data_IF_633792692246
#
_entry.id   IF_633792692246
#
_cell.length_a   1.000
_cell.length_b   1.000
_cell.length_c   1.000
_cell.angle_alpha   90.00
_cell.angle_beta   90.00
_cell.angle_gamma   90.00
#
_symmetry.space_group_name_H-M   'P 1'
#
loop_
_entity.id
_entity.type
_entity.pdbx_description
1 polymer ?
#
# COMPACT_ATOMS: atom_id res chain seq x y z
N UNK A 1 -47.60 -29.18 21.51
CA UNK A 1 -46.82 -27.64 21.25
C UNK A 1 -45.51 -27.76 21.86
N UNK A 2 -44.65 -28.30 20.42
CA UNK A 2 -43.13 -28.13 21.09
C UNK A 2 -42.80 -26.73 20.60
N UNK A 3 -41.69 -26.01 22.11
CA UNK A 3 -40.88 -24.95 20.72
C UNK A 3 -39.72 -25.08 20.61
N UNK A 4 -39.66 -24.61 19.23
CA UNK A 4 -38.62 -24.55 17.96
C UNK A 4 -37.30 -24.34 18.77
N UNK A 5 -36.72 -25.38 19.46
CA UNK A 5 -35.20 -24.62 19.55
C UNK A 5 -34.68 -24.06 18.08
N UNK A 6 -33.82 -22.68 19.02
CA UNK A 6 -32.81 -22.12 17.88
C UNK A 6 -31.71 -23.22 17.44
N UNK A 7 -31.46 -22.80 16.49
CA UNK A 7 -30.12 -24.27 16.05
C UNK A 7 -29.04 -24.07 16.11
N UNK A 8 -27.99 -24.49 16.95
CA UNK A 8 -26.63 -23.48 17.37
C UNK A 8 -25.90 -23.78 16.59
N UNK A 9 -25.89 -24.28 15.54
CA UNK A 9 -24.69 -24.27 14.40
C UNK A 9 -23.65 -23.03 13.93
N UNK A 10 -24.49 -22.20 13.75
CA UNK A 10 -24.65 -21.05 12.64
C UNK A 10 -23.45 -19.95 13.41
N UNK A 11 -24.00 -19.86 14.33
CA UNK A 11 -22.79 -18.88 15.39
C UNK A 11 -21.33 -19.06 15.51
N UNK A 12 -21.34 -20.68 15.85
CA UNK A 12 -20.01 -21.68 15.87
C UNK A 12 -19.29 -21.19 14.86
N UNK A 13 -19.79 -21.64 13.72
CA UNK A 13 -19.56 -21.82 12.27
C UNK A 13 -18.89 -20.59 11.81
N UNK A 14 -19.62 -19.22 11.94
CA UNK A 14 -18.74 -17.83 11.98
C UNK A 14 -18.13 -17.26 12.61
N UNK A 15 -17.95 -17.79 14.17
CA UNK A 15 -17.00 -17.30 15.18
C UNK A 15 -15.86 -17.87 14.92
N UNK A 16 -15.41 -18.95 13.99
CA UNK A 16 -14.31 -19.82 13.58
C UNK A 16 -14.12 -19.14 12.41
N UNK A 17 -14.80 -19.02 11.90
CA UNK A 17 -14.61 -17.93 10.47
C UNK A 17 -13.50 -17.09 10.96
N UNK A 18 -14.09 -16.07 11.30
CA UNK A 18 -13.66 -14.86 11.54
C UNK A 18 -12.10 -14.87 13.05
N UNK A 19 -12.19 -15.63 13.18
CA UNK A 19 -10.70 -16.25 14.48
C UNK A 19 -9.83 -16.65 13.46
N UNK A 20 -10.35 -17.23 12.34
CA UNK A 20 -9.48 -17.80 11.18
C UNK A 20 -8.54 -16.82 9.89
N UNK A 21 -9.66 -15.96 9.81
CA UNK A 21 -9.45 -14.96 9.13
C UNK A 21 -8.58 -13.55 9.77
N UNK A 22 -8.66 -13.64 11.17
CA UNK A 22 -8.27 -12.75 12.06
C UNK A 22 -6.32 -13.46 12.15
N UNK A 23 -6.37 -14.67 12.32
CA UNK A 23 -5.27 -15.31 12.78
C UNK A 23 -4.52 -15.10 11.25
N UNK A 24 -5.08 -15.32 10.15
CA UNK A 24 -4.15 -15.46 8.73
C UNK A 24 -3.75 -13.36 8.42
N UNK A 25 -4.49 -12.90 9.09
CA UNK A 25 -4.32 -11.16 8.82
C UNK A 25 -3.59 -10.97 9.76
N UNK A 26 -3.36 -11.19 10.73
CA UNK A 26 -1.85 -11.69 12.00
C UNK A 26 -0.31 -11.88 11.51
N UNK A 27 -0.63 -12.61 10.55
CA UNK A 27 0.51 -13.53 10.39
C UNK A 27 1.36 -12.85 9.45
N UNK A 28 0.58 -12.43 8.78
CA UNK A 28 0.61 -11.54 7.12
C UNK A 28 0.98 -10.12 7.22
N UNK A 29 0.58 -9.39 9.02
CA UNK A 29 1.18 -8.14 9.30
C UNK A 29 2.20 -8.33 9.69
N UNK A 30 2.85 -9.34 10.90
CA UNK A 30 3.55 -9.92 11.63
C UNK A 30 4.86 -10.18 10.51
N UNK A 31 4.48 -10.85 9.15
CA UNK A 31 5.64 -11.08 8.28
C UNK A 31 6.25 -9.95 7.59
N UNK A 32 5.34 -8.97 7.10
CA UNK A 32 5.14 -7.56 6.42
C UNK A 32 6.57 -6.80 7.27
N UNK A 33 5.84 -6.67 8.28
CA UNK A 33 6.44 -5.65 9.59
C UNK A 33 8.01 -6.41 9.74
N UNK A 34 8.16 -7.38 9.84
CA UNK A 34 9.39 -7.82 10.06
C UNK A 34 10.42 -8.08 8.57
N UNK A 35 9.77 -7.84 7.45
CA UNK A 35 10.71 -7.48 6.55
C UNK A 35 10.74 -6.22 6.21
N UNK A 36 9.83 -5.03 6.25
CA UNK A 36 9.89 -3.75 6.41
C UNK A 36 11.15 -3.61 7.51
N UNK A 37 11.17 -4.40 8.61
CA UNK A 37 11.80 -3.63 9.72
C UNK A 37 13.27 -4.15 9.34
N UNK A 38 13.57 -5.40 8.82
CA UNK A 38 14.92 -6.04 7.88
C UNK A 38 15.36 -4.78 7.44
N UNK A 39 14.52 -4.88 6.39
CA UNK A 39 14.77 -3.71 5.13
C UNK A 39 15.49 -2.47 5.71
N UNK A 40 15.00 -2.05 6.78
CA UNK A 40 15.41 -0.77 7.42
C UNK A 40 16.48 -0.86 8.48
N UNK A 41 16.95 -1.87 9.10
CA UNK A 41 17.91 -2.41 9.63
C UNK A 41 19.03 -2.42 8.94
N UNK A 42 19.06 -3.04 7.25
CA UNK A 42 19.62 -2.82 6.49
C UNK A 42 20.48 -1.64 6.28
N UNK A 43 19.45 -0.87 5.35
CA UNK A 43 19.64 0.72 5.27
C UNK A 43 20.34 1.58 6.32
N UNK A 44 19.84 1.16 7.14
CA UNK A 44 20.95 2.25 8.76
C UNK A 44 22.19 1.68 9.13
N UNK A 45 22.21 0.44 8.71
CA UNK A 45 23.52 -0.20 8.89
C UNK A 45 24.31 0.02 7.96
N UNK A 46 23.61 0.58 6.98
CA UNK A 46 24.55 0.58 5.49
C UNK A 46 25.63 1.87 5.56
N UNK A 47 24.36 3.43 6.27
CA UNK A 47 24.79 4.70 6.28
C UNK A 47 25.71 4.72 7.47
N UNK A 48 25.87 3.64 8.07
CA UNK A 48 27.14 3.77 9.38
C UNK A 48 28.10 3.59 8.48
N UNK A 49 28.72 2.66 7.50
CA UNK A 49 29.54 2.50 6.87
C UNK A 49 30.37 4.36 5.84
N UNK A 50 31.31 4.35 5.89
CA UNK A 50 32.31 5.47 5.09
C UNK A 50 31.82 4.75 3.14
N UNK A 51 31.57 3.70 3.18
CA UNK A 51 30.98 3.43 2.23
C UNK A 51 29.13 3.94 1.00
N UNK A 52 28.56 3.77 2.61
CA UNK A 52 26.84 4.14 2.52
C UNK A 52 26.57 5.42 2.42
N UNK A 53 27.56 6.12 3.27
CA UNK A 53 27.65 7.78 1.87
C UNK A 53 28.17 8.39 1.07
N UNK A 54 28.45 7.36 0.11
CA UNK A 54 28.87 7.24 -1.26
C UNK A 54 27.67 6.72 -2.52
N UNK A 55 27.27 5.53 -1.86
CA UNK A 55 26.33 4.95 -2.11
C UNK A 55 25.02 4.84 -1.82
N UNK A 56 24.32 6.12 -1.44
CA UNK A 56 23.25 6.35 -0.87
C UNK A 56 21.62 6.00 -2.05
N UNK A 57 22.25 5.41 -3.36
CA UNK A 57 21.35 4.54 -3.67
C UNK A 57 20.87 3.45 -3.67
N UNK A 58 21.62 2.75 -2.99
CA UNK A 58 21.62 1.67 -2.27
C UNK A 58 20.18 1.83 -0.91
N UNK A 59 20.45 3.12 -0.46
CA UNK A 59 18.94 3.26 0.51
C UNK A 59 18.07 3.65 0.08
N UNK A 60 18.14 4.89 -0.82
CA UNK A 60 17.00 4.83 -1.93
C UNK A 60 15.98 3.77 -2.31
N UNK A 61 17.08 2.75 -2.63
CA UNK A 61 15.93 1.22 -3.11
C UNK A 61 15.79 0.58 -2.04
N UNK A 62 16.31 0.62 -0.97
CA UNK A 62 15.86 0.36 0.05
C UNK A 62 14.31 0.65 0.68
N UNK A 63 14.35 2.14 0.58
CA UNK A 63 13.36 3.09 1.33
C UNK A 63 12.17 2.13 0.44
N UNK A 64 12.75 2.51 -1.49
CA UNK A 64 11.30 2.05 -2.40
C UNK A 64 10.77 0.70 -2.19
N UNK A 65 11.80 -0.12 -1.70
CA UNK A 65 11.06 -1.67 -1.01
C UNK A 65 10.71 -1.46 0.30
N UNK A 66 10.90 -1.00 1.01
CA UNK A 66 9.82 -0.67 2.30
C UNK A 66 8.82 -0.28 2.04
N UNK A 67 8.78 1.43 1.30
CA UNK A 67 7.45 1.67 0.76
C UNK A 67 6.29 0.59 -0.32
N UNK A 68 6.84 -0.08 -0.84
CA UNK A 68 6.54 -1.30 -1.94
C UNK A 68 5.92 -2.84 -1.04
N UNK A 69 6.56 -2.93 0.14
CA UNK A 69 6.07 -3.77 0.84
C UNK A 69 5.14 -3.61 1.79
N UNK A 70 5.07 -1.70 2.48
CA UNK A 70 4.10 -1.54 3.33
C UNK A 70 2.80 -1.03 2.31
N UNK A 71 2.74 -1.01 1.21
CA UNK A 71 1.67 -0.97 0.30
C UNK A 71 1.06 -2.67 0.19
N UNK A 72 1.70 -3.27 -0.46
CA UNK A 72 1.11 -4.61 -0.24
C UNK A 72 0.96 -5.11 0.48
N UNK A 73 0.88 -4.98 2.42
CA UNK A 73 0.89 -5.18 3.16
C UNK A 73 -0.66 -4.72 3.09
N UNK A 74 -0.80 -3.57 3.38
CA UNK A 74 -2.09 -2.60 3.02
C UNK A 74 -3.31 -2.99 1.84
N UNK A 75 -2.65 -3.42 0.97
CA UNK A 75 -3.69 -3.70 -0.46
C UNK A 75 -4.40 -5.20 0.14
N UNK A 76 -3.22 -6.36 1.20
CA UNK A 76 -4.04 -7.60 0.96
C UNK A 76 -4.70 -7.59 2.61
N UNK A 77 -4.62 -6.83 3.55
CA UNK A 77 -5.21 -6.28 4.52
C UNK A 77 -6.50 -5.81 4.45
N UNK A 78 -6.59 -5.23 3.56
CA UNK A 78 -7.30 -4.45 3.50
C UNK A 78 -8.83 -5.37 2.38
N UNK A 79 -8.24 -6.36 1.53
CA UNK A 79 -9.13 -7.05 0.75
C UNK A 79 -9.56 -8.47 1.85
N UNK A 80 -9.08 -8.37 2.77
CA UNK A 80 -9.68 -9.07 4.09
C UNK A 80 -10.64 -8.67 4.39
N UNK A 81 -10.13 -7.69 5.31
CA UNK A 81 -11.12 -6.66 5.95
C UNK A 81 -12.24 -6.23 4.84
N UNK A 82 -12.68 -5.87 3.68
CA UNK A 82 -13.61 -5.72 2.96
C UNK A 82 -14.10 -7.47 2.18
N UNK A 83 -13.37 -8.26 2.45
CA UNK A 83 -14.19 -9.58 2.80
C UNK A 83 -15.65 -9.86 3.26
N UNK A 84 -14.82 -9.51 4.77
CA UNK A 84 -15.59 -8.97 5.81
C UNK A 84 -16.09 -7.88 6.61
N UNK A 85 -16.42 -7.50 5.63
CA UNK A 85 -17.73 -5.81 5.63
C UNK A 85 -16.77 -4.75 6.13
N UNK A 86 -15.83 -5.04 7.32
CA UNK A 86 -14.90 -4.10 7.75
C UNK A 86 -13.64 -3.34 7.40
N UNK A 87 -13.56 -2.91 5.53
CA UNK A 87 -12.64 -2.42 4.74
C UNK A 87 -11.98 -1.10 5.55
N UNK A 88 -11.44 -0.96 5.55
CA UNK A 88 -10.81 0.52 5.92
C UNK A 88 -10.15 1.58 4.72
N UNK A 89 -11.24 2.29 4.94
CA UNK A 89 -10.84 4.04 4.01
C UNK A 89 -9.87 4.75 4.28
N UNK A 90 -8.65 4.76 3.41
CA UNK A 90 -7.62 5.94 3.72
C UNK A 90 -8.11 7.35 2.84
N UNK A 91 -8.68 8.01 3.72
CA UNK A 91 -9.22 9.44 3.38
C UNK A 91 -7.67 10.11 2.55
N UNK A 92 -6.96 10.36 3.35
CA UNK A 92 -5.47 10.47 3.27
C UNK A 92 -4.59 10.00 1.51
N UNK A 93 -4.71 8.58 1.63
CA UNK A 93 -4.22 8.33 0.62
C UNK A 93 -5.22 8.68 -0.33
N UNK A 94 -6.59 8.58 -0.41
CA UNK A 94 -7.70 9.28 -1.53
C UNK A 94 -7.00 10.87 -2.01
N UNK A 95 -6.88 11.34 -1.03
CA UNK A 95 -6.62 12.99 -1.59
C UNK A 95 -4.66 13.36 -2.03
N UNK A 96 -3.77 11.93 -1.67
CA UNK A 96 -2.77 12.10 -1.72
C UNK A 96 -2.82 11.49 -3.74
N UNK A 97 -3.79 10.37 -4.74
CA UNK A 97 -3.47 10.17 -5.21
C UNK A 97 -4.31 10.54 -6.01
N UNK A 98 -5.32 11.59 -5.86
CA UNK A 98 -6.07 12.31 -6.99
C UNK A 98 -4.82 13.87 -7.37
N UNK A 99 -4.64 14.17 -6.36
CA UNK A 99 -3.26 15.20 -6.53
C UNK A 99 -2.08 14.79 -7.00
N UNK A 100 -1.81 13.29 -7.09
CA UNK A 100 -0.75 12.57 -8.54
C UNK A 100 -1.09 12.83 -9.30
N UNK A 101 -2.67 12.26 -9.32
CA UNK A 101 -3.40 12.02 -11.16
C UNK A 101 -3.31 13.69 -11.70
N UNK A 102 -3.78 15.00 -10.72
CA UNK A 102 -4.29 16.04 -10.89
C UNK A 102 -2.92 16.72 -11.93
N UNK A 103 -1.51 16.81 -10.88
CA UNK A 103 -0.41 17.23 -11.31
C UNK A 103 0.04 16.14 -12.64
N UNK A 104 0.18 14.98 -12.45
CA UNK A 104 0.51 14.31 -13.93
C UNK A 104 -0.55 14.73 -14.97
N UNK A 105 -1.58 14.89 -15.03
CA UNK A 105 -2.70 15.81 -15.84
C UNK A 105 -2.11 16.67 -16.17
N UNK A 106 -2.22 18.01 -15.19
CA UNK A 106 -1.33 19.29 -15.63
C UNK A 106 -0.29 19.31 -16.33
N UNK A 107 1.15 18.40 -15.81
CA UNK A 107 2.28 18.17 -16.65
C UNK A 107 2.38 17.36 -18.31
N UNK A 108 1.17 16.52 -18.00
CA UNK A 108 0.63 16.18 -19.75
C UNK A 108 0.02 17.22 -20.65
N UNK A 109 -1.07 18.05 -19.98
CA UNK A 109 -1.48 19.32 -21.10
C UNK A 109 -0.13 20.52 -20.97
N UNK A 110 0.64 20.58 -20.11
CA UNK A 110 2.32 21.48 -20.66
C UNK A 110 2.85 21.06 -21.66
N UNK A 111 2.31 19.66 -21.64
CA UNK A 111 3.54 18.90 -23.24
C UNK A 111 2.54 19.24 -23.96
N UNK A 112 1.35 18.90 -24.51
CA UNK A 112 0.28 19.31 -25.37
C UNK A 112 0.33 20.52 -25.43
N UNK A 113 0.57 21.54 -24.86
CA UNK A 113 0.94 23.06 -25.75
C UNK A 113 1.86 23.43 -25.99
N UNK A 114 3.39 22.70 -25.70
CA UNK A 114 4.47 23.38 -26.41
C UNK A 114 3.98 23.61 -27.60
N UNK A 115 4.54 25.17 -28.00
CA UNK A 115 4.21 25.71 -29.32
C UNK A 115 5.53 25.05 -30.26
N UNK A 116 5.16 24.53 -31.33
CA UNK A 116 6.16 23.79 -32.46
C UNK A 116 7.02 25.06 -33.18
N UNK A 117 8.18 25.28 -32.76
CA UNK A 117 9.00 26.18 -32.84
C UNK A 117 8.87 26.38 -34.58
N UNK A 118 8.61 27.23 -34.82
CA UNK A 118 8.94 27.50 -36.56
C UNK A 118 7.68 26.99 -37.88
N UNK A 119 6.88 27.09 -37.68
CA UNK A 119 6.62 27.26 -39.34
C UNK A 119 5.54 29.07 -39.33
N UNK A 120 5.90 29.66 -40.62
CA UNK A 120 5.60 30.21 -41.19
C UNK A 120 4.76 31.49 -40.83
N UNK A 121 4.93 32.76 -41.33
CA UNK A 121 4.50 34.42 -41.83
C UNK A 121 5.57 35.08 -42.49
N UNK A 122 6.48 34.29 -43.03
CA UNK A 122 6.87 35.58 -43.75
C UNK A 122 6.77 35.55 -45.28
N UNK A 123 6.24 37.18 -45.85
CA UNK A 123 5.80 37.56 -47.01
C UNK A 123 4.81 36.89 -48.20
#
# INVERSE_FOLDING_TARGET
MNPAQPSPTTDSHSTRQLSNALTQVDHLVQQGCAEISAIAQLALAWLETPKGHRHLDVVARALQSIRDSADTLADYAGTEAQAMGCGFEDAAEMRRAEAAEAAARAMAQLLERRPVPGLDGSS
#
